data_IF_617490331700
#
_entry.id   IF_617490331700
#
_cell.length_a   1.000
_cell.length_b   1.000
_cell.length_c   1.000
_cell.angle_alpha   90.00
_cell.angle_beta   90.00
_cell.angle_gamma   90.00
#
_symmetry.space_group_name_H-M   'P 1'
#
loop_
_entity.id
_entity.type
_entity.pdbx_description
1 polymer ?
#
# COMPACT_ATOMS: atom_id res chain seq x y z
N UNK A 1 -7.43 17.53 23.36
CA UNK A 1 -7.27 16.25 22.60
C UNK A 1 -6.34 15.99 21.48
N UNK A 2 -5.18 16.92 21.37
CA UNK A 2 -4.23 16.66 19.87
C UNK A 2 -3.07 15.96 20.82
N UNK A 3 -3.22 15.70 21.80
CA UNK A 3 -1.70 14.86 22.69
C UNK A 3 -1.65 13.51 22.70
N UNK A 4 -1.99 12.94 21.43
CA UNK A 4 -1.92 11.61 20.93
C UNK A 4 -0.93 11.72 19.32
N UNK A 5 0.25 11.76 19.13
CA UNK A 5 1.16 12.40 17.95
C UNK A 5 0.63 11.53 16.75
N UNK A 6 -0.83 11.12 16.58
CA UNK A 6 -1.13 10.17 15.26
C UNK A 6 -0.73 10.81 14.17
N UNK A 7 -0.48 9.49 13.07
CA UNK A 7 -0.22 10.43 12.09
C UNK A 7 -0.93 9.21 10.88
N UNK A 8 -1.67 9.65 9.91
CA UNK A 8 -1.62 8.87 9.04
C UNK A 8 -1.89 8.48 7.67
N UNK A 9 -1.54 7.37 6.86
CA UNK A 9 -0.83 7.32 5.79
C UNK A 9 -2.11 7.06 4.96
N UNK A 10 -2.77 7.58 2.97
CA UNK A 10 -3.78 7.43 2.64
C UNK A 10 -2.50 6.88 1.26
N UNK A 11 -3.81 6.15 0.72
CA UNK A 11 -2.94 5.22 -0.39
C UNK A 11 -4.17 4.50 -1.97
N UNK A 12 -5.15 5.10 -1.20
CA UNK A 12 -6.39 5.39 -2.64
C UNK A 12 -7.47 6.20 -2.70
N UNK A 13 -8.27 6.52 -3.58
CA UNK A 13 -8.98 7.19 -3.52
C UNK A 13 -10.45 6.25 -4.33
N UNK A 14 -11.32 5.91 -2.93
CA UNK A 14 -12.79 5.38 -3.08
C UNK A 14 -13.60 6.05 -4.28
N UNK A 15 -14.44 7.19 -3.93
CA UNK A 15 -15.36 7.71 -4.66
C UNK A 15 -14.64 9.52 -4.92
N UNK A 16 -14.86 10.21 -5.96
CA UNK A 16 -14.32 11.49 -5.56
C UNK A 16 -15.81 11.97 -6.73
N UNK A 17 -16.49 13.29 -6.13
CA UNK A 17 -17.40 14.36 -6.89
C UNK A 17 -16.72 15.30 -7.28
N UNK A 18 -16.62 15.29 -8.27
CA UNK A 18 -15.69 16.44 -9.49
C UNK A 18 -14.46 16.47 -9.67
N UNK A 19 -13.73 15.02 -9.02
CA UNK A 19 -12.80 14.15 -9.61
C UNK A 19 -13.04 13.58 -11.23
N UNK A 20 -12.26 13.69 -12.01
CA UNK A 20 -12.79 13.00 -13.25
C UNK A 20 -12.12 11.58 -13.15
N UNK A 21 -12.99 10.53 -13.05
CA UNK A 21 -12.89 9.10 -12.48
C UNK A 21 -11.89 8.66 -13.44
N UNK A 22 -11.15 9.14 -14.06
CA UNK A 22 -10.31 8.48 -15.20
C UNK A 22 -9.06 9.75 -15.15
N UNK A 23 -8.35 10.37 -14.07
CA UNK A 23 -7.59 11.07 -14.00
C UNK A 23 -6.07 9.94 -14.16
N UNK A 24 -6.39 8.82 -13.31
CA UNK A 24 -5.13 8.18 -13.39
C UNK A 24 -5.88 7.05 -13.83
N UNK A 25 -4.97 6.47 -14.45
CA UNK A 25 -4.95 4.78 -14.86
C UNK A 25 -4.05 3.83 -14.26
N UNK A 26 -3.29 4.70 -13.48
CA UNK A 26 -2.15 3.30 -12.54
C UNK A 26 -2.46 4.08 -10.77
N UNK A 27 -2.62 3.04 -9.99
CA UNK A 27 -1.97 3.10 -8.55
C UNK A 27 -1.64 4.20 -8.19
N UNK A 28 0.08 3.73 -8.82
CA UNK A 28 0.97 4.65 -8.59
C UNK A 28 0.82 6.42 -9.30
N UNK A 29 0.55 6.90 -10.06
CA UNK A 29 -0.08 8.31 -10.39
C UNK A 29 -1.39 8.52 -9.42
N UNK A 30 -2.11 7.47 -8.84
CA UNK A 30 -3.30 7.98 -8.14
C UNK A 30 -2.41 8.56 -6.73
N UNK A 31 -1.58 7.39 -5.93
CA UNK A 31 -0.74 8.35 -4.81
C UNK A 31 0.47 9.39 -5.08
N UNK A 32 0.99 9.44 -6.88
CA UNK A 32 1.38 10.67 -6.42
C UNK A 32 0.42 11.78 -6.75
N UNK A 33 -0.54 11.90 -7.02
CA UNK A 33 -2.01 12.75 -7.05
C UNK A 33 -2.41 13.14 -5.56
N UNK A 34 -2.76 12.36 -4.66
CA UNK A 34 -2.33 12.04 -3.28
C UNK A 34 -1.67 12.97 -2.34
N UNK A 35 -0.58 12.63 -2.76
CA UNK A 35 0.92 12.98 -2.77
C UNK A 35 1.56 15.36 -3.02
N UNK A 36 0.37 15.17 -3.83
CA UNK A 36 0.89 16.80 -4.45
C UNK A 36 -1.02 17.90 -3.79
N UNK A 37 -1.95 16.53 -3.09
CA UNK A 37 -2.90 17.44 -2.12
C UNK A 37 -2.41 17.49 -1.08
N UNK A 38 -1.34 17.11 -0.57
CA UNK A 38 -0.75 17.32 0.88
C UNK A 38 -1.02 15.67 1.23
N UNK A 39 -1.62 14.82 0.94
CA UNK A 39 -1.87 13.91 2.04
C UNK A 39 -0.55 12.88 1.84
N UNK A 40 -0.04 12.22 3.51
CA UNK A 40 0.93 11.35 3.70
C UNK A 40 0.52 10.41 2.82
N UNK A 41 1.80 9.79 2.10
CA UNK A 41 1.62 8.16 1.54
C UNK A 41 2.78 7.54 2.35
N UNK A 42 2.89 6.04 2.53
CA UNK A 42 3.54 4.98 3.55
C UNK A 42 4.82 5.43 3.22
N UNK A 43 5.90 5.66 3.97
CA UNK A 43 7.24 5.83 3.46
C UNK A 43 7.47 4.20 2.50
N UNK A 44 8.82 4.63 1.23
CA UNK A 44 8.88 3.39 0.93
C UNK A 44 7.92 2.72 -0.14
N UNK A 45 6.23 3.36 -0.11
CA UNK A 45 6.09 2.80 -1.31
C UNK A 45 6.51 3.21 -2.71
N UNK A 46 6.17 2.34 -3.35
CA UNK A 46 7.51 2.07 -4.42
C UNK A 46 6.82 1.22 -5.85
N UNK A 47 6.78 1.73 -7.23
CA UNK A 47 6.36 0.90 -8.28
C UNK A 47 7.61 0.27 -8.62
N UNK A 48 7.11 -1.32 -8.85
CA UNK A 48 7.91 -2.26 -9.48
C UNK A 48 7.58 -2.46 -10.81
N UNK A 49 8.36 -2.58 -11.87
CA UNK A 49 7.35 -2.92 -13.06
C UNK A 49 7.61 -4.36 -13.53
N UNK A 50 7.79 -5.53 -12.40
CA UNK A 50 7.89 -6.57 -12.54
C UNK A 50 7.18 -7.26 -10.85
N UNK A 51 7.04 -8.69 -10.67
CA UNK A 51 6.29 -9.11 -9.95
C UNK A 51 7.91 -9.49 -9.45
N UNK A 52 9.03 -10.00 -10.10
CA UNK A 52 9.87 -10.56 -9.74
C UNK A 52 10.68 -9.69 -8.77
N UNK A 53 10.87 -8.48 -9.63
CA UNK A 53 11.25 -7.49 -8.58
C UNK A 53 10.79 -6.86 -7.50
N UNK A 54 9.48 -7.23 -6.92
CA UNK A 54 9.15 -7.57 -5.96
C UNK A 54 8.95 -8.46 -5.22
N UNK A 55 8.91 -9.80 -5.70
CA UNK A 55 9.40 -10.70 -4.68
C UNK A 55 11.42 -10.57 -4.24
N UNK A 56 11.90 -10.53 -4.88
CA UNK A 56 13.47 -9.96 -4.53
C UNK A 56 13.53 -8.93 -3.72
N UNK A 57 12.95 -7.95 -3.30
CA UNK A 57 12.55 -7.31 -2.08
C UNK A 57 11.77 -6.97 -0.95
N UNK A 58 11.02 -8.19 -1.19
CA UNK A 58 10.28 -8.86 -0.19
C UNK A 58 11.28 -9.12 1.63
N UNK A 59 12.22 -9.72 1.36
CA UNK A 59 13.34 -10.09 2.52
C UNK A 59 13.61 -8.45 2.98
N UNK A 60 14.40 -7.60 2.26
CA UNK A 60 14.58 -6.21 2.43
C UNK A 60 13.46 -5.71 2.83
N UNK A 61 12.42 -5.45 2.77
CA UNK A 61 11.29 -5.21 3.59
C UNK A 61 10.57 -5.57 5.02
N UNK A 62 11.02 -7.52 4.83
CA UNK A 62 11.23 -8.21 6.64
C UNK A 62 12.16 -7.47 7.27
N UNK A 63 13.52 -7.15 7.12
CA UNK A 63 14.23 -6.34 7.42
C UNK A 63 14.60 -5.14 7.73
N UNK A 64 13.90 -4.59 7.31
CA UNK A 64 13.51 -2.84 7.11
C UNK A 64 12.41 -2.62 8.13
N UNK A 65 11.51 -3.37 8.56
CA UNK A 65 9.91 -3.31 9.63
C UNK A 65 10.55 -3.09 10.87
N UNK A 66 11.87 -3.11 11.52
CA UNK A 66 12.74 -2.63 12.86
C UNK A 66 13.71 -1.30 12.37
N UNK A 67 13.10 -0.77 11.26
CA UNK A 67 14.10 0.80 11.44
C UNK A 67 13.44 1.63 10.87
N UNK A 68 11.68 1.30 10.85
CA UNK A 68 11.02 2.20 10.52
C UNK A 68 10.25 3.06 12.04
N UNK A 69 9.66 4.48 11.80
CA UNK A 69 9.39 4.90 13.04
C UNK A 69 7.76 4.73 13.47
N UNK A 70 7.32 3.45 12.75
CA UNK A 70 5.95 2.89 13.01
C UNK A 70 6.26 1.60 12.82
N UNK A 71 5.23 0.60 13.11
CA UNK A 71 4.95 -0.54 13.29
C UNK A 71 4.40 -1.25 11.70
N UNK A 72 4.81 -2.50 11.18
CA UNK A 72 4.49 -2.96 10.06
C UNK A 72 4.37 -4.71 10.31
N UNK A 73 3.49 -4.88 9.72
CA UNK A 73 3.25 -6.67 10.01
C UNK A 73 3.39 -7.64 8.49
N UNK A 74 3.80 -6.54 7.12
CA UNK A 74 3.69 -7.29 5.70
C UNK A 74 3.51 -5.86 5.03
N UNK A 75 3.55 -5.79 3.82
CA UNK A 75 3.27 -4.88 2.54
C UNK A 75 2.07 -5.11 1.75
N UNK A 76 1.46 -4.51 1.01
CA UNK A 76 0.30 -4.91 0.31
C UNK A 76 1.12 -4.71 -1.07
N UNK A 77 0.58 -5.65 -2.05
CA UNK A 77 1.05 -6.08 -3.78
C UNK A 77 -0.15 -5.71 -4.26
N UNK A 78 0.11 -4.50 -5.15
CA UNK A 78 -1.24 -4.54 -6.22
C UNK A 78 -0.66 -4.28 -7.30
N UNK A 79 -1.98 -4.38 -8.20
CA UNK A 79 -2.03 -4.20 -9.77
C UNK A 79 -1.85 -3.05 -9.78
N UNK A 80 -0.57 -2.04 -10.53
CA UNK A 80 -0.60 -0.80 -10.78
C UNK A 80 -2.09 -0.43 -12.30
N UNK A 81 -2.04 -0.91 -12.71
CA UNK A 81 -3.41 -0.78 -13.73
C UNK A 81 -4.74 -0.55 -12.87
N UNK A 82 -5.23 0.33 -12.75
CA UNK A 82 -6.62 0.27 -11.82
C UNK A 82 -8.04 0.03 -13.07
N UNK A 83 -7.40 -0.39 -14.14
CA UNK A 83 -9.13 -0.72 -15.21
C UNK A 83 -8.45 -2.28 -15.17
N UNK A 84 -7.31 -3.07 -15.26
CA UNK A 84 -7.35 -4.45 -14.74
C UNK A 84 -7.68 -4.64 -13.71
N UNK A 85 -7.28 -3.62 -12.78
CA UNK A 85 -7.79 -4.67 -11.13
C UNK A 85 -8.84 -4.04 -10.67
N UNK A 86 -10.10 -3.48 -11.62
CA UNK A 86 -11.58 -3.45 -11.57
C UNK A 86 -11.94 -4.38 -12.81
N UNK A 87 -11.75 -5.02 -13.67
CA UNK A 87 -12.11 -5.88 -14.29
C UNK A 87 -11.89 -7.26 -13.66
N UNK A 88 -10.44 -7.64 -12.91
CA UNK A 88 -10.34 -8.56 -11.78
C UNK A 88 -10.92 -8.80 -11.06
N UNK A 89 -11.61 -7.93 -10.27
CA UNK A 89 -13.21 -7.70 -9.35
C UNK A 89 -12.29 -8.34 -8.04
N UNK A 90 -13.69 -8.59 -7.23
CA UNK A 90 -13.80 -8.98 -6.22
C UNK A 90 -14.04 -10.46 -5.67
N UNK A 91 -13.45 -11.01 -4.87
CA UNK A 91 -14.65 -12.43 -4.05
C UNK A 91 -14.48 -12.49 -2.93
N UNK A 92 -15.98 -12.28 -2.71
CA UNK A 92 -16.33 -12.30 -1.05
C UNK A 92 -15.98 -10.57 -0.86
N UNK A 93 -15.33 -10.77 -0.28
CA UNK A 93 -14.11 -8.79 0.71
C UNK A 93 -13.23 -8.73 0.18
N UNK A 94 -12.55 -9.87 -0.65
CA UNK A 94 -11.21 -9.95 -1.32
C UNK A 94 -10.85 -9.27 -2.60
N UNK A 95 -10.13 -8.13 -2.82
CA UNK A 95 -9.97 -7.59 -4.18
C UNK A 95 -9.25 -8.68 -5.19
N UNK A 96 -9.28 -9.20 -6.32
CA UNK A 96 -8.11 -9.97 -6.75
C UNK A 96 -7.25 -9.53 -7.17
N UNK A 97 -7.36 -7.80 -7.59
CA UNK A 97 -6.09 -7.06 -7.68
C UNK A 97 -5.34 -7.30 -7.02
N UNK A 98 -5.26 -7.01 -5.37
CA UNK A 98 -4.44 -6.93 -4.69
C UNK A 98 -4.25 -8.18 -3.27
N UNK A 99 -3.03 -8.19 -2.80
CA UNK A 99 -2.63 -9.30 -2.12
C UNK A 99 -1.72 -8.52 -1.20
N UNK A 100 -2.05 -8.69 0.31
CA UNK A 100 -1.44 -8.55 1.54
C UNK A 100 -0.23 -9.32 1.80
N UNK A 101 1.17 -9.69 1.73
CA UNK A 101 1.76 -10.36 2.17
C UNK A 101 2.41 -9.95 3.39
N UNK A 102 1.99 -11.13 4.81
CA UNK A 102 2.03 -10.85 6.00
C UNK A 102 3.59 -11.43 5.96
N UNK A 103 4.54 -10.72 6.95
CA UNK A 103 5.80 -11.00 7.47
C UNK A 103 5.58 -12.44 8.41
N UNK A 104 6.21 -13.03 8.57
CA UNK A 104 6.06 -14.30 10.19
C UNK A 104 5.88 -13.14 11.10
N UNK A 105 4.90 -13.54 11.95
CA UNK A 105 4.68 -13.47 13.36
C UNK A 105 6.19 -13.56 13.73
N UNK A 106 6.57 -12.30 15.01
CA UNK A 106 7.26 -12.21 15.97
C UNK A 106 7.28 -13.07 17.06
N UNK A 107 7.55 -14.47 17.58
CA UNK A 107 7.64 -15.06 18.67
C UNK A 107 8.68 -14.76 19.55
N UNK A 108 8.45 -14.44 20.81
CA UNK A 108 9.01 -14.29 21.42
C UNK A 108 8.64 -15.30 23.19
N UNK A 109 9.69 -16.03 23.27
CA UNK A 109 9.66 -16.68 24.71
C UNK A 109 10.13 -16.34 25.78
N UNK A 110 9.33 -15.87 26.84
CA UNK A 110 9.56 -15.48 27.60
C UNK A 110 9.94 -16.33 29.30
N UNK A 111 10.46 -16.23 30.16
CA UNK A 111 10.68 -17.30 31.50
C UNK A 111 9.77 -16.91 32.15
#
# INVERSE_FOLDING_TARGET
>A
TASRPLTCFVYGIVDGRGIPTHVWDKQWEMLGYLRDLGFLIAPGSAHYPTLDAIIADLPAWESRRDTLDFEIDGVVIKVNDLRLARELGVVGKDPRGAVAYKFPAREASTK
#
